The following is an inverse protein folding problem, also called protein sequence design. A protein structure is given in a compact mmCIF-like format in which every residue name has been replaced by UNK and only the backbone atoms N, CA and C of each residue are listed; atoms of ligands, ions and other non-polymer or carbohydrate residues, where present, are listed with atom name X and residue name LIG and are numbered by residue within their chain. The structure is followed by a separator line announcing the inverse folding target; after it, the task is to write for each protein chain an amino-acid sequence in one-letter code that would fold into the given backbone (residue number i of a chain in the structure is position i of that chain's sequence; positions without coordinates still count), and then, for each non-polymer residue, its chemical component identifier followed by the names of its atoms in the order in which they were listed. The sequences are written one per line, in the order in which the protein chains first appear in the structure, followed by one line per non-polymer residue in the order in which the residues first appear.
data_IF_808571343226
#
_entry.id   IF_808571343226
#
_cell.length_a   1.000
_cell.length_b   1.000
_cell.length_c   1.000
_cell.angle_alpha   90.00
_cell.angle_beta   90.00
_cell.angle_gamma   90.00
#
_symmetry.space_group_name_H-M   'P 1'
#
loop_
_entity.id
_entity.type
_entity.pdbx_description
1 polymer ?
#
# COMPACT_ATOMS: atom_id res chain seq x y z
N UNK A 1 -16.28 24.60 -15.57
CA UNK A 1 -15.53 23.38 -15.65
C UNK A 1 -13.95 23.15 -14.88
N UNK A 2 -13.82 23.25 -13.08
CA UNK A 2 -12.65 23.55 -13.07
C UNK A 2 -12.21 22.07 -13.21
N UNK A 3 -10.96 21.81 -13.76
CA UNK A 3 -10.03 20.73 -14.30
C UNK A 3 -9.56 20.71 -12.33
N UNK A 4 -9.72 19.70 -11.52
CA UNK A 4 -8.87 19.39 -10.36
C UNK A 4 -7.72 18.83 -11.23
N UNK A 5 -6.75 19.69 -10.84
CA UNK A 5 -5.07 19.24 -11.25
C UNK A 5 -4.76 18.45 -9.79
N UNK A 6 -4.84 16.88 -9.97
CA UNK A 6 -4.34 16.10 -9.01
C UNK A 6 -2.95 16.51 -8.73
N UNK A 7 -2.38 17.20 -7.78
CA UNK A 7 -1.10 17.49 -7.45
C UNK A 7 -0.85 16.53 -7.07
N UNK A 8 0.23 15.63 -8.19
CA UNK A 8 0.88 13.98 -7.37
C UNK A 8 2.32 14.74 -7.46
N UNK A 9 2.39 15.25 -6.18
CA UNK A 9 3.16 15.34 -4.96
C UNK A 9 4.33 13.99 -4.79
N UNK A 10 4.95 14.09 -5.89
CA UNK A 10 6.74 13.78 -6.13
C UNK A 10 6.69 12.85 -4.89
N UNK A 11 6.49 11.24 -4.79
CA UNK A 11 6.92 10.29 -3.81
C UNK A 11 6.02 8.89 -4.36
N UNK A 12 5.71 8.20 -5.62
CA UNK A 12 5.13 7.40 -5.86
C UNK A 12 5.83 7.44 -7.16
N UNK A 13 7.23 7.01 -6.82
CA UNK A 13 8.29 5.97 -7.97
C UNK A 13 9.08 5.16 -7.54
N UNK A 14 8.96 5.26 -5.57
CA UNK A 14 9.73 4.36 -4.92
C UNK A 14 9.58 2.94 -5.23
N UNK A 15 9.05 2.32 -5.92
CA UNK A 15 9.35 0.96 -6.13
C UNK A 15 9.18 -0.05 -7.58
N UNK A 16 9.13 0.83 -8.93
CA UNK A 16 9.08 0.28 -10.04
C UNK A 16 7.98 -0.38 -10.69
N UNK A 17 6.45 -0.34 -9.76
CA UNK A 17 5.24 0.03 -9.98
C UNK A 17 4.74 -0.02 -11.11
N UNK A 18 3.87 -0.29 -11.92
CA UNK A 18 3.54 0.17 -13.21
C UNK A 18 2.41 0.83 -12.54
N UNK A 19 2.45 2.59 -13.27
CA UNK A 19 1.58 3.64 -13.08
C UNK A 19 0.24 3.09 -13.62
N UNK A 20 -0.29 2.43 -14.68
CA UNK A 20 -1.58 1.89 -14.86
C UNK A 20 -1.74 0.79 -13.65
N UNK A 21 -0.82 0.06 -13.06
CA UNK A 21 -1.44 -0.89 -11.92
C UNK A 21 -2.21 0.22 -10.44
N UNK A 22 -1.26 0.72 -10.40
CA UNK A 22 -1.64 2.18 -9.16
C UNK A 22 -3.47 2.71 -9.49
N UNK A 23 -3.08 3.63 -10.87
CA UNK A 23 -4.47 3.82 -11.16
C UNK A 23 -5.23 2.96 -11.50
N UNK A 24 -5.50 2.08 -11.69
CA UNK A 24 -6.65 0.91 -11.67
C UNK A 24 -6.72 0.39 -10.50
N UNK A 25 -6.15 0.15 -9.23
CA UNK A 25 -5.95 -0.01 -7.96
C UNK A 25 -7.08 0.86 -6.86
N UNK A 26 -6.85 2.29 -7.70
CA UNK A 26 -7.41 3.60 -7.24
C UNK A 26 -8.82 3.56 -7.63
N UNK A 27 -8.71 3.35 -8.67
CA UNK A 27 -10.63 3.34 -9.04
C UNK A 27 -11.11 2.10 -9.08
N UNK A 28 -10.83 1.22 -8.18
CA UNK A 28 -11.84 0.31 -7.56
C UNK A 28 -11.86 0.40 -5.79
N UNK A 29 -11.18 1.88 -5.61
CA UNK A 29 -11.47 1.97 -3.87
C UNK A 29 -10.42 1.87 -3.42
N UNK A 30 -9.17 1.10 -3.72
CA UNK A 30 -8.25 0.55 -2.91
C UNK A 30 -7.32 1.87 -2.42
N UNK A 31 -6.55 1.79 -1.50
CA UNK A 31 -5.64 2.89 -0.64
C UNK A 31 -4.64 2.44 -0.25
N UNK A 32 -3.40 3.03 -0.58
CA UNK A 32 -2.30 2.98 -1.15
C UNK A 32 -2.01 3.40 0.95
N UNK A 33 -1.06 2.28 1.28
CA UNK A 33 -0.87 2.10 3.05
C UNK A 33 0.44 3.19 2.98
N UNK A 34 0.46 4.63 3.82
CA UNK A 34 1.33 5.12 3.87
C UNK A 34 1.91 5.11 5.26
N UNK A 35 3.26 5.56 5.70
CA UNK A 35 4.32 5.19 6.61
C UNK A 35 3.19 5.54 7.93
N UNK A 36 2.05 6.53 7.93
CA UNK A 36 1.22 7.38 9.07
C UNK A 36 0.21 6.05 9.32
N UNK A 37 -0.36 5.19 8.21
CA UNK A 37 -1.44 3.89 7.82
C UNK A 37 -1.50 3.40 8.51
N UNK A 38 -0.07 2.69 8.95
CA UNK A 38 0.16 1.51 9.30
C UNK A 38 -0.56 1.51 10.88
N UNK A 39 -0.21 2.28 11.52
CA UNK A 39 -1.27 2.30 13.05
C UNK A 39 -2.48 2.08 12.68
N UNK A 40 -3.23 2.83 11.74
CA UNK A 40 -4.59 2.88 11.72
C UNK A 40 -4.92 1.28 11.58
N UNK A 41 -4.40 1.29 10.09
CA UNK A 41 -4.90 -0.62 9.33
C UNK A 41 -4.96 -1.29 10.59
N UNK A 42 -3.41 -1.44 11.56
CA UNK A 42 -3.36 -2.13 12.54
C UNK A 42 -5.04 -1.71 13.79
N UNK A 43 -5.34 -0.50 14.23
CA UNK A 43 -6.24 -0.18 14.96
C UNK A 43 -7.64 -0.35 14.42
N UNK A 44 -8.08 -0.64 13.75
CA UNK A 44 -9.17 -0.71 12.79
C UNK A 44 -9.14 -2.34 12.45
N UNK A 45 -8.34 -2.91 12.31
CA UNK A 45 -8.23 -4.47 12.00
C UNK A 45 -8.50 -4.68 10.70
N UNK A 46 -8.02 -3.13 9.46
CA UNK A 46 -8.27 -4.01 8.32
C UNK A 46 -7.28 -4.87 7.58
N UNK A 47 -7.72 -5.26 6.46
CA UNK A 47 -6.99 -6.30 5.60
C UNK A 47 -6.50 -5.39 5.02
N UNK A 48 -4.99 -5.98 4.55
CA UNK A 48 -4.00 -5.17 4.17
C UNK A 48 -3.72 -6.45 2.56
N UNK A 49 -3.50 -6.32 1.29
CA UNK A 49 -2.89 -7.14 0.59
C UNK A 49 -1.17 -6.56 0.62
N UNK A 50 -0.42 -7.25 0.23
CA UNK A 50 1.03 -7.04 -0.82
C UNK A 50 1.12 -7.65 -1.49
N UNK A 51 1.70 -6.56 -2.30
CA UNK A 51 2.10 -6.93 -3.64
C UNK A 51 3.90 -6.67 -4.16
N UNK A 52 3.81 -6.96 -5.49
CA UNK A 52 5.85 -7.35 -5.22
C UNK A 52 5.69 -7.81 -6.96
N UNK A 53 5.95 -6.36 -7.42
CA UNK A 53 6.44 -6.62 -9.02
C UNK A 53 4.94 -7.11 -9.40
N UNK A 54 3.79 -6.36 -9.34
CA UNK A 54 2.42 -6.06 -9.84
C UNK A 54 1.62 -8.06 -9.65
N UNK A 55 2.22 -8.67 -8.48
CA UNK A 55 1.43 -10.16 -8.49
C UNK A 55 1.90 -9.83 -6.70
N UNK A 56 0.57 -10.41 -6.06
CA UNK A 56 -0.32 -10.53 -5.15
C UNK A 56 0.78 -11.68 -4.37
N UNK A 57 1.61 -10.74 -3.14
CA UNK A 57 2.10 -12.16 -2.33
C UNK A 57 1.80 -12.72 -1.70
N UNK A 58 0.72 -11.62 -0.38
CA UNK A 58 0.10 -11.95 0.44
C UNK A 58 -1.10 -10.84 0.77
N UNK A 59 -2.15 -11.80 1.55
CA UNK A 59 -3.06 -10.73 2.36
C UNK A 59 -3.81 -10.89 3.75
N UNK A 60 -4.07 -9.85 4.51
CA UNK A 60 -4.08 -10.46 5.65
C UNK A 60 -4.05 -8.79 6.56
N UNK A 61 -4.35 -8.95 8.15
CA UNK A 61 -3.88 -8.52 8.87
C UNK A 61 -2.03 -8.13 9.75
N UNK A 62 -2.14 -6.64 9.49
CA UNK A 62 -1.30 -6.27 10.01
C UNK A 62 -0.69 -6.47 11.52
N UNK A 63 -0.29 -7.42 11.95
CA UNK A 63 -0.12 -7.58 13.02
C UNK A 63 1.26 -6.67 14.18
N UNK A 64 2.32 -6.17 13.08
CA UNK A 64 3.25 -5.39 14.01
C UNK A 64 4.12 -4.71 12.96
N UNK A 65 4.78 -3.55 13.04
CA UNK A 65 5.12 -2.55 11.92
C UNK A 65 6.61 -2.23 12.51
N UNK A 66 7.22 -1.50 11.89
CA UNK A 66 8.80 -1.00 11.99
C UNK A 66 8.82 0.15 11.17
N UNK A 67 9.63 0.73 11.15
CA UNK A 67 10.25 1.96 9.73
C UNK A 67 10.55 1.42 8.54
N UNK A 68 10.90 -0.19 8.72
CA UNK A 68 11.80 -1.05 7.61
C UNK A 68 11.43 -1.87 7.14
N UNK A 69 10.14 -2.33 8.04
CA UNK A 69 9.32 -4.21 7.27
C UNK A 69 8.15 -4.11 8.36
N UNK A 70 7.04 -4.67 8.07
CA UNK A 70 5.62 -5.04 9.05
C UNK A 70 6.10 -6.82 8.45
N UNK A 71 4.95 -7.18 9.52
CA UNK A 71 4.41 -8.31 9.80
C UNK A 71 2.65 -8.68 9.19
N UNK A 72 2.42 -9.76 8.53
CA UNK A 72 1.30 -10.25 8.26
C UNK A 72 1.24 -11.66 8.12
N UNK A 73 0.34 -11.82 9.26
CA UNK A 73 -0.24 -13.15 9.28
C UNK A 73 1.18 -14.43 9.20
N UNK A 74 1.88 -14.08 9.76
CA UNK A 74 3.79 -14.62 10.18
C UNK A 74 4.25 -14.47 9.29
N UNK A 75 4.13 -13.84 8.03
CA UNK A 75 4.61 -13.54 6.87
C UNK A 75 5.83 -11.62 7.54
N UNK A 76 7.24 -11.68 6.93
CA UNK A 76 7.47 -10.43 6.83
C UNK A 76 7.86 -9.78 5.49
N UNK A 77 7.77 -8.52 5.36
CA UNK A 77 7.64 -7.43 4.52
C UNK A 77 8.85 -6.67 4.63
N UNK A 78 9.24 -6.12 3.26
CA UNK A 78 10.09 -5.13 3.74
C UNK A 78 9.45 -3.60 3.33
N UNK A 79 9.47 -2.72 3.49
CA UNK A 79 8.40 -1.87 3.02
C UNK A 79 8.57 -1.42 1.39
N UNK A 80 10.16 -1.17 2.11
CA UNK A 80 10.80 -0.36 0.57
C UNK A 80 10.79 -1.12 -0.90
N UNK A 81 10.02 -2.49 -1.01
CA UNK A 81 10.46 -3.86 -2.02
C UNK A 81 8.45 -4.32 -2.31
N UNK A 82 7.60 -3.13 -1.76
CA UNK A 82 6.66 -3.79 -1.24
C UNK A 82 5.41 -1.99 -1.56
N UNK A 83 4.03 -2.90 -2.72
CA UNK A 83 3.00 -2.19 -2.88
C UNK A 83 1.62 -2.91 -1.43
N UNK A 84 1.20 -1.54 -0.93
CA UNK A 84 0.26 -2.31 -0.13
C UNK A 84 -0.71 -1.45 0.13
N UNK A 85 -2.03 -2.36 -0.11
CA UNK A 85 -3.17 -1.91 -0.81
C UNK A 85 -4.49 -2.25 0.48
N UNK A 86 -5.21 -1.35 0.62
CA UNK A 86 -6.23 -1.13 1.97
C UNK A 86 -7.81 -0.84 0.96
N UNK A 87 -8.70 -1.79 1.18
CA UNK A 87 -9.83 -1.61 0.96
C UNK A 87 -10.62 -0.14 1.39
#
# INVERSE_FOLDING_TARGET
MNKEQIHTSKTIVSVGFDVVFLEDAMKKGSKVVWDNHFEECIKQGLNVEVWMKDEMQDSGRIESFSKESFKIDGGYFLRNNVLILVE
#
